data_IF_366473080609
#
_entry.id   IF_366473080609
#
_cell.length_a   1.000
_cell.length_b   1.000
_cell.length_c   1.000
_cell.angle_alpha   90.00
_cell.angle_beta   90.00
_cell.angle_gamma   90.00
#
_symmetry.space_group_name_H-M   'P 1'
#
loop_
_entity.id
_entity.type
_entity.pdbx_description
1 polymer ?
#
# COMPACT_ATOMS: atom_id res chain seq x y z
N UNK A 1 -15.17 -96.73 72.12
CA UNK A 1 -15.59 -95.66 71.93
C UNK A 1 -14.53 -94.16 72.14
N UNK A 2 -14.12 -93.83 71.14
CA UNK A 2 -12.80 -92.82 71.57
C UNK A 2 -13.95 -91.03 71.69
N UNK A 3 -13.55 -90.51 72.81
CA UNK A 3 -14.67 -89.90 73.35
C UNK A 3 -13.28 -88.73 72.88
N UNK A 4 -13.27 -87.98 72.45
CA UNK A 4 -12.00 -86.48 72.66
C UNK A 4 -11.67 -86.15 71.44
N UNK A 5 -12.67 -85.88 70.18
CA UNK A 5 -12.19 -84.89 68.75
C UNK A 5 -12.00 -83.38 69.50
N UNK A 6 -10.96 -83.31 69.96
CA UNK A 6 -10.76 -81.82 69.75
C UNK A 6 -10.91 -81.55 68.49
N UNK A 7 -11.59 -80.31 68.02
CA UNK A 7 -11.98 -79.17 67.16
C UNK A 7 -10.12 -78.75 66.82
N UNK A 8 -9.91 -78.98 66.19
CA UNK A 8 -8.59 -78.10 65.38
C UNK A 8 -9.03 -76.73 64.72
N UNK A 9 -9.05 -75.70 65.90
CA UNK A 9 -8.83 -74.15 64.88
C UNK A 9 -7.92 -74.15 64.15
N UNK A 10 -8.01 -73.82 62.85
CA UNK A 10 -6.99 -73.41 62.45
C UNK A 10 -7.13 -71.78 62.54
N UNK A 11 -5.94 -70.79 62.84
CA UNK A 11 -5.84 -69.61 62.76
C UNK A 11 -5.76 -68.85 61.58
N UNK A 12 -7.26 -68.02 61.21
CA UNK A 12 -7.25 -67.53 60.06
C UNK A 12 -6.13 -66.56 60.15
N UNK A 13 -5.44 -66.25 59.06
CA UNK A 13 -4.26 -65.21 58.59
C UNK A 13 -4.63 -63.84 58.96
N UNK A 14 -4.08 -62.79 59.50
CA UNK A 14 -4.34 -61.76 59.63
C UNK A 14 -5.00 -60.92 57.86
N UNK A 15 -5.76 -60.07 57.88
CA UNK A 15 -5.82 -59.52 56.29
C UNK A 15 -4.78 -59.02 55.72
N UNK A 16 -4.41 -59.07 54.65
CA UNK A 16 -3.15 -57.92 54.22
C UNK A 16 -3.67 -56.37 53.87
N UNK A 17 -2.62 -56.11 54.06
CA UNK A 17 -2.40 -54.46 54.28
C UNK A 17 -2.86 -53.73 52.96
N UNK A 18 -3.50 -53.13 52.80
CA UNK A 18 -3.77 -52.45 51.70
C UNK A 18 -2.78 -51.62 51.15
N UNK A 19 -2.06 -51.82 49.17
CA UNK A 19 -1.26 -51.47 48.89
C UNK A 19 -1.34 -49.75 49.11
N UNK A 20 0.01 -49.30 49.19
CA UNK A 20 -0.26 -47.77 48.96
C UNK A 20 -0.25 -46.96 47.75
N UNK A 21 -0.98 -46.02 47.52
CA UNK A 21 -1.69 -45.33 46.67
C UNK A 21 -0.32 -44.91 45.47
N UNK A 22 -0.30 -45.12 44.70
CA UNK A 22 0.74 -45.20 43.42
C UNK A 22 1.05 -43.30 43.51
N UNK A 23 2.63 -43.33 43.07
CA UNK A 23 2.93 -41.41 43.01
C UNK A 23 2.47 -41.14 41.85
N UNK A 24 1.86 -39.74 42.47
CA UNK A 24 1.18 -38.45 41.16
C UNK A 24 2.35 -39.41 39.65
N UNK A 25 1.52 -38.75 38.87
CA UNK A 25 2.13 -38.67 37.56
C UNK A 25 2.68 -37.33 37.57
N UNK A 26 3.91 -37.48 36.52
CA UNK A 26 4.98 -36.27 37.01
C UNK A 26 4.14 -35.05 35.81
N UNK A 27 4.27 -34.20 36.21
CA UNK A 27 3.69 -32.79 35.43
C UNK A 27 4.28 -32.61 34.01
N UNK A 28 3.01 -33.06 33.23
CA UNK A 28 3.61 -32.59 31.74
C UNK A 28 4.17 -31.47 31.20
N UNK A 29 5.37 -31.43 30.35
CA UNK A 29 6.03 -30.65 30.01
C UNK A 29 5.22 -29.29 29.61
N UNK A 30 5.87 -27.68 30.01
CA UNK A 30 5.24 -26.83 29.23
C UNK A 30 4.93 -26.65 28.44
N UNK A 31 4.22 -26.30 27.26
CA UNK A 31 4.23 -26.12 25.87
C UNK A 31 5.06 -24.73 25.36
N UNK A 32 5.85 -25.48 24.13
CA UNK A 32 6.63 -24.33 23.45
C UNK A 32 5.44 -23.41 23.51
N UNK A 33 6.60 -22.13 23.54
CA UNK A 33 5.77 -20.70 23.43
C UNK A 33 5.65 -20.65 21.90
N UNK A 34 4.40 -20.12 21.36
CA UNK A 34 3.92 -20.34 20.08
C UNK A 34 5.10 -19.24 19.17
N UNK A 35 5.00 -19.63 18.03
CA UNK A 35 6.00 -18.48 17.15
C UNK A 35 5.32 -16.91 17.55
N UNK A 36 5.62 -16.22 17.35
CA UNK A 36 5.79 -14.73 16.96
C UNK A 36 4.87 -13.93 16.11
N UNK A 37 3.75 -13.80 16.02
CA UNK A 37 3.11 -13.27 15.12
C UNK A 37 3.89 -12.49 13.93
N UNK A 38 3.95 -13.09 12.70
CA UNK A 38 4.70 -12.20 11.53
C UNK A 38 3.55 -11.01 11.43
N UNK A 39 5.24 -10.35 11.33
CA UNK A 39 4.08 -8.27 11.28
C UNK A 39 3.51 -8.81 9.80
N UNK A 40 2.19 -7.91 10.02
CA UNK A 40 1.48 -7.79 8.90
C UNK A 40 2.19 -7.49 7.41
N UNK A 41 2.30 -7.91 6.26
CA UNK A 41 2.83 -7.50 5.28
C UNK A 41 2.38 -6.36 3.89
N UNK A 42 0.95 -6.13 4.70
CA UNK A 42 -0.21 -5.49 3.65
C UNK A 42 0.03 -3.73 4.58
N UNK A 43 0.57 -2.84 4.17
CA UNK A 43 0.82 -1.43 4.32
C UNK A 43 0.21 -0.19 3.82
N UNK A 44 0.10 0.57 4.12
CA UNK A 44 0.48 1.62 3.27
C UNK A 44 1.13 2.77 3.52
N UNK A 45 1.93 3.36 3.04
CA UNK A 45 2.78 4.26 3.62
C UNK A 45 2.49 5.63 2.92
N UNK A 46 2.50 6.89 3.03
CA UNK A 46 3.10 7.95 2.87
C UNK A 46 3.89 8.60 2.30
N UNK A 47 4.57 8.45 1.04
CA UNK A 47 5.95 8.77 0.49
C UNK A 47 5.92 10.45 0.72
N UNK A 48 4.91 10.95 -0.35
CA UNK A 48 5.14 12.48 0.39
C UNK A 48 3.72 13.15 -0.24
N UNK A 49 3.86 14.15 0.73
CA UNK A 49 2.63 15.06 0.19
C UNK A 49 2.67 16.68 0.10
N UNK A 50 2.22 17.20 -0.63
CA UNK A 50 1.98 18.12 -1.18
C UNK A 50 0.63 19.28 -0.61
N UNK A 51 0.59 20.22 0.31
CA UNK A 51 -0.87 20.24 -0.01
C UNK A 51 -1.02 21.79 0.29
N UNK A 52 -1.46 22.76 -0.81
CA UNK A 52 -1.38 23.91 -0.99
C UNK A 52 -2.42 24.57 -1.14
N UNK A 53 -3.20 25.28 -0.26
CA UNK A 53 -4.50 26.37 -0.96
C UNK A 53 -4.87 27.15 -1.92
N UNK A 54 -3.07 27.60 -2.36
CA UNK A 54 -3.19 28.73 -3.27
C UNK A 54 -2.30 27.90 -4.40
N UNK A 55 -1.92 26.59 -3.70
CA UNK A 55 -1.37 25.82 -4.93
C UNK A 55 -0.26 26.38 -5.68
N UNK A 56 0.57 25.76 -6.72
CA UNK A 56 1.58 26.23 -7.80
C UNK A 56 0.92 26.14 -9.11
N UNK A 57 0.96 27.42 -9.57
CA UNK A 57 0.18 27.20 -11.07
C UNK A 57 1.31 27.30 -12.56
N UNK A 58 0.83 27.35 -13.28
CA UNK A 58 1.77 27.34 -14.74
C UNK A 58 1.99 29.20 -15.05
N UNK A 59 3.36 29.39 -15.26
CA UNK A 59 3.22 31.23 -15.62
C UNK A 59 2.82 31.21 -16.75
N UNK A 60 2.47 32.79 -17.15
CA UNK A 60 1.92 33.17 -18.37
C UNK A 60 3.06 32.78 -19.25
N UNK A 61 3.35 31.84 -19.69
CA UNK A 61 4.27 31.64 -20.96
C UNK A 61 4.20 30.09 -21.40
N UNK A 62 4.81 30.13 -22.42
CA UNK A 62 5.00 28.70 -23.23
C UNK A 62 5.77 27.97 -22.92
N UNK A 63 6.46 27.85 -21.47
CA UNK A 63 7.27 27.19 -21.10
C UNK A 63 6.76 25.85 -20.14
N UNK A 64 7.02 24.65 -20.39
CA UNK A 64 6.97 23.58 -19.52
C UNK A 64 7.39 23.82 -17.91
N UNK A 65 6.91 24.13 -16.66
CA UNK A 65 7.14 24.58 -15.47
C UNK A 65 6.89 23.29 -14.29
N UNK A 66 7.92 23.26 -13.68
CA UNK A 66 7.37 22.05 -13.20
C UNK A 66 6.72 22.40 -11.68
N UNK A 67 5.72 21.91 -11.39
CA UNK A 67 4.43 22.22 -10.33
C UNK A 67 5.10 21.25 -9.11
N UNK A 68 5.77 20.01 -9.05
CA UNK A 68 5.83 19.32 -8.06
C UNK A 68 6.91 18.03 -8.72
N UNK A 69 7.85 17.84 -7.57
CA UNK A 69 8.72 16.75 -7.84
C UNK A 69 9.00 15.79 -6.59
N UNK A 70 9.24 14.54 -6.42
CA UNK A 70 9.35 14.14 -5.70
C UNK A 70 10.54 12.91 -5.83
N UNK A 71 11.60 12.81 -5.52
CA UNK A 71 13.05 11.99 -5.47
C UNK A 71 12.30 9.99 -5.03
N UNK A 72 12.09 9.58 -5.27
CA UNK A 72 11.69 8.32 -4.61
C UNK A 72 13.23 7.52 -4.68
N UNK A 73 13.50 6.94 -3.56
CA UNK A 73 14.49 5.89 -2.82
C UNK A 73 14.86 4.86 -4.12
N UNK A 74 15.98 4.41 -4.62
CA UNK A 74 15.78 3.18 -5.12
C UNK A 74 15.30 1.88 -4.12
N UNK A 75 14.57 0.97 -5.34
CA UNK A 75 14.19 -0.32 -4.30
C UNK A 75 12.70 0.37 -3.54
N UNK A 76 12.11 1.53 -3.69
CA UNK A 76 11.28 1.57 -2.92
C UNK A 76 9.74 0.65 -3.62
N UNK A 77 9.93 0.02 -4.38
CA UNK A 77 8.93 -0.68 -4.73
C UNK A 77 9.55 -2.35 -4.83
N UNK A 78 9.93 -2.65 -3.82
CA UNK A 78 11.43 -4.15 -4.03
C UNK A 78 10.34 -5.70 -4.26
N UNK A 79 9.26 -5.45 -3.61
CA UNK A 79 8.32 -6.79 -3.81
C UNK A 79 7.21 -6.49 -5.19
N UNK A 80 7.38 -7.69 -5.88
CA UNK A 80 6.35 -8.02 -6.76
C UNK A 80 4.88 -8.01 -5.92
N UNK A 81 3.67 -7.54 -6.88
CA UNK A 81 2.53 -6.79 -6.54
C UNK A 81 2.58 -5.23 -5.39
N UNK A 82 3.84 -5.18 -4.95
CA UNK A 82 3.33 -3.57 -4.39
C UNK A 82 3.37 -2.47 -5.22
N UNK A 83 2.76 -1.97 -4.90
CA UNK A 83 2.14 -0.40 -5.67
C UNK A 83 2.38 0.55 -4.94
N UNK A 84 2.26 1.60 -6.25
CA UNK A 84 2.55 3.15 -5.81
C UNK A 84 0.85 3.57 -6.63
N UNK A 85 0.46 4.34 -5.87
CA UNK A 85 -0.76 5.41 -5.89
C UNK A 85 -0.04 6.68 -5.98
N UNK A 86 -0.09 7.45 -6.99
CA UNK A 86 0.16 8.74 -7.46
C UNK A 86 -1.21 9.91 -7.49
N UNK A 87 -1.64 10.66 -6.25
CA UNK A 87 -2.64 11.35 -6.64
C UNK A 87 -2.61 13.01 -6.37
N UNK A 88 -3.35 13.37 -7.51
CA UNK A 88 -3.31 14.33 -8.04
C UNK A 88 -4.44 15.83 -7.71
N UNK A 89 -4.79 16.79 -6.83
CA UNK A 89 -6.27 17.62 -7.59
C UNK A 89 -5.44 19.16 -8.15
N UNK A 90 -5.76 19.35 -9.53
CA UNK A 90 -5.59 20.08 -9.90
C UNK A 90 -6.73 21.42 -10.40
N UNK A 91 -6.93 22.28 -10.29
CA UNK A 91 -7.57 23.15 -10.69
C UNK A 91 -7.17 23.73 -12.16
N UNK A 92 -8.08 23.86 -12.99
CA UNK A 92 -7.99 24.32 -14.07
C UNK A 92 -8.81 25.27 -14.59
N UNK A 93 -8.27 27.01 -14.40
CA UNK A 93 -9.23 28.04 -14.45
C UNK A 93 -9.32 28.63 -16.21
N UNK A 94 -10.25 29.11 -16.57
CA UNK A 94 -10.54 29.52 -17.87
C UNK A 94 -9.89 28.97 -19.19
N UNK A 95 -10.60 29.14 -20.24
CA UNK A 95 -10.22 28.91 -21.77
C UNK A 95 -8.46 28.97 -22.17
N UNK A 96 -7.46 28.72 -21.44
CA UNK A 96 -6.48 27.86 -21.74
C UNK A 96 -6.49 26.96 -21.99
N UNK A 97 -5.77 26.46 -23.46
CA UNK A 97 -5.32 25.22 -23.29
C UNK A 97 -3.97 24.51 -22.78
N UNK A 98 -3.78 23.80 -21.84
CA UNK A 98 -2.85 23.21 -21.06
C UNK A 98 -2.55 21.90 -20.98
N UNK A 99 -1.33 21.42 -21.24
CA UNK A 99 -1.16 20.40 -21.19
C UNK A 99 -0.24 19.66 -19.77
N UNK A 100 -0.45 19.21 -19.12
CA UNK A 100 -0.38 18.87 -17.87
C UNK A 100 0.65 17.26 -17.64
N UNK A 101 1.53 16.81 -17.47
CA UNK A 101 2.61 15.47 -17.50
C UNK A 101 2.61 15.90 -16.18
N UNK A 102 2.56 14.17 -15.95
CA UNK A 102 3.31 13.42 -14.82
C UNK A 102 4.47 12.09 -15.21
N UNK A 103 5.16 12.45 -14.81
CA UNK A 103 6.37 11.66 -15.37
C UNK A 103 7.25 10.61 -14.21
N UNK A 104 7.74 9.55 -14.46
CA UNK A 104 8.37 8.77 -13.41
C UNK A 104 9.49 8.15 -14.24
N UNK A 105 10.09 8.46 -14.09
CA UNK A 105 11.75 8.27 -15.36
C UNK A 105 11.64 8.00 -16.09
N UNK A 106 11.72 7.40 -17.08
CA UNK A 106 11.21 7.27 -18.33
C UNK A 106 9.88 7.50 -18.87
N UNK A 107 8.40 6.97 -17.98
CA UNK A 107 7.09 6.92 -18.40
C UNK A 107 6.86 8.16 -18.36
N UNK A 108 5.70 8.70 -19.46
CA UNK A 108 5.14 10.15 -19.32
C UNK A 108 3.52 9.88 -19.49
N UNK A 109 3.14 10.88 -18.85
CA UNK A 109 1.31 10.57 -18.87
C UNK A 109 1.07 12.06 -19.33
N UNK A 110 0.93 12.04 -20.27
CA UNK A 110 0.05 13.39 -20.45
C UNK A 110 -1.63 13.79 -21.01
N UNK A 111 -1.65 14.61 -20.11
CA UNK A 111 -3.00 15.16 -20.28
C UNK A 111 -3.31 16.54 -20.99
N UNK A 112 -4.25 16.55 -21.45
CA UNK A 112 -4.55 17.49 -22.56
C UNK A 112 -5.99 18.60 -21.67
N UNK A 113 -6.20 19.74 -21.44
CA UNK A 113 -7.55 19.97 -21.02
C UNK A 113 -7.55 21.09 -22.74
N UNK A 114 -8.71 20.99 -22.92
CA UNK A 114 -9.09 21.63 -24.04
C UNK A 114 -10.79 22.24 -23.48
N UNK A 115 -10.85 23.25 -23.15
CA UNK A 115 -11.91 23.38 -22.46
C UNK A 115 -11.94 25.65 -22.05
N UNK A 116 -13.42 25.92 -22.23
CA UNK A 116 -13.52 27.26 -21.84
C UNK A 116 -14.03 27.13 -20.07
N UNK A 117 -14.11 26.06 -19.68
CA UNK A 117 -14.67 25.95 -18.32
C UNK A 117 -14.03 25.75 -17.25
N UNK A 118 -14.33 26.25 -16.35
CA UNK A 118 -13.38 25.69 -15.24
C UNK A 118 -13.85 24.42 -14.76
N UNK A 119 -12.86 23.79 -14.22
CA UNK A 119 -12.89 22.44 -13.70
C UNK A 119 -11.64 22.37 -12.72
N UNK A 120 -12.00 21.41 -12.10
CA UNK A 120 -11.13 20.76 -10.83
C UNK A 120 -10.93 19.33 -11.14
N UNK A 121 -9.69 18.22 -11.27
CA UNK A 121 -9.53 17.14 -12.10
C UNK A 121 -9.07 16.97 -10.75
N UNK A 122 -9.43 15.18 -10.39
CA UNK A 122 -8.62 14.22 -9.69
C UNK A 122 -8.30 13.59 -10.56
N UNK A 123 -6.47 12.82 -10.40
CA UNK A 123 -5.91 12.22 -10.92
C UNK A 123 -5.75 11.37 -10.44
N UNK A 124 -5.38 10.16 -10.46
CA UNK A 124 -4.80 8.93 -10.10
C UNK A 124 -4.18 8.12 -10.83
N UNK A 125 -2.65 7.52 -10.78
CA UNK A 125 -2.26 6.15 -11.39
C UNK A 125 -1.83 5.76 -10.32
N UNK A 126 -2.20 4.50 -10.59
CA UNK A 126 -1.51 3.39 -9.91
C UNK A 126 -0.72 2.62 -10.53
N UNK A 127 0.12 2.22 -10.06
CA UNK A 127 1.64 1.49 -10.73
C UNK A 127 1.92 0.24 -9.66
N UNK A 128 1.43 -1.20 -10.57
CA UNK A 128 1.63 -1.95 -9.73
C UNK A 128 2.91 -2.54 -10.12
N UNK A 129 3.92 -2.88 -9.44
CA UNK A 129 5.24 -4.03 -9.65
C UNK A 129 4.83 -5.52 -9.87
N UNK A 130 5.47 -5.66 -11.64
CA UNK A 130 5.28 -6.90 -11.66
C UNK A 130 6.67 -7.78 -11.88
N UNK A 131 7.33 -6.81 -11.94
CA UNK A 131 9.35 -7.31 -11.74
C UNK A 131 9.85 -6.36 -11.27
N UNK A 132 11.06 -6.31 -10.58
CA UNK A 132 11.89 -4.99 -11.07
C UNK A 132 12.28 -3.85 -12.30
N UNK A 133 11.74 -4.37 -12.94
CA UNK A 133 11.91 -3.28 -14.89
C UNK A 133 11.03 -3.40 -15.47
N UNK A 134 9.57 -4.04 -14.82
CA UNK A 134 8.09 -3.93 -15.27
C UNK A 134 6.85 -3.87 -14.51
N UNK A 135 6.21 -3.31 -15.04
CA UNK A 135 5.06 -2.49 -14.20
C UNK A 135 3.97 -2.36 -15.20
N UNK A 136 2.57 -2.72 -14.75
CA UNK A 136 1.13 -2.34 -15.28
C UNK A 136 1.26 -1.12 -14.37
N UNK A 137 0.14 -0.18 -15.43
CA UNK A 137 -0.06 1.25 -14.61
C UNK A 137 -1.53 1.25 -15.04
N UNK A 138 -2.40 1.97 -14.39
CA UNK A 138 -4.30 2.67 -14.06
C UNK A 138 -3.86 3.51 -13.88
N UNK A 139 -4.92 4.61 -14.77
CA UNK A 139 -4.88 5.88 -14.55
C UNK A 139 -5.77 6.10 -14.73
N UNK A 140 -6.64 6.64 -13.84
CA UNK A 140 -8.18 7.45 -13.57
C UNK A 140 -7.97 9.36 -13.59
N UNK A 141 -8.69 9.79 -14.32
CA UNK A 141 -9.12 11.04 -14.15
C UNK A 141 -11.01 11.28 -14.14
N UNK A 142 -10.48 11.66 -12.89
CA UNK A 142 -11.82 12.41 -12.37
C UNK A 142 -12.01 13.87 -12.88
N UNK A 143 -12.75 14.39 -13.54
CA UNK A 143 -13.33 15.77 -13.81
C UNK A 143 -14.71 16.26 -13.00
N UNK A 144 -15.02 17.19 -12.56
CA UNK A 144 -15.75 17.61 -11.90
C UNK A 144 -17.16 18.05 -12.59
N UNK A 145 -16.99 18.30 -14.08
CA UNK A 145 -18.00 18.80 -14.87
C UNK A 145 -17.74 17.80 -15.66
N UNK A 146 -17.64 17.08 -15.71
CA UNK A 146 -17.67 15.74 -16.83
C UNK A 146 -18.22 14.59 -15.93
N UNK A 147 -19.31 13.92 -16.14
CA UNK A 147 -19.43 12.56 -15.08
C UNK A 147 -19.07 11.02 -16.02
N UNK A 148 -17.67 11.40 -16.65
CA UNK A 148 -16.90 10.34 -17.41
C UNK A 148 -15.72 9.98 -16.85
N UNK A 149 -15.56 8.93 -16.08
CA UNK A 149 -13.90 9.11 -15.55
C UNK A 149 -13.40 8.26 -16.53
N UNK A 150 -12.20 8.84 -17.04
CA UNK A 150 -11.23 8.35 -18.31
C UNK A 150 -10.06 7.26 -17.64
N UNK A 151 -10.74 6.17 -17.94
CA UNK A 151 -9.62 5.03 -17.71
C UNK A 151 -8.62 4.12 -18.37
N UNK A 152 -7.45 4.60 -18.53
CA UNK A 152 -6.47 3.68 -19.56
C UNK A 152 -5.62 2.81 -18.70
N UNK A 153 -4.95 1.74 -19.10
CA UNK A 153 -3.89 0.98 -18.79
C UNK A 153 -3.14 0.71 -19.86
N UNK A 154 -1.78 0.57 -19.17
CA UNK A 154 -0.86 0.51 -20.14
C UNK A 154 0.41 -0.10 -19.20
N UNK A 155 1.76 -0.47 -20.03
CA UNK A 155 2.67 -0.93 -19.34
C UNK A 155 4.19 -0.22 -19.71
N UNK A 156 4.87 -0.27 -18.54
CA UNK A 156 6.28 0.02 -19.00
C UNK A 156 7.38 -0.83 -18.32
N UNK A 157 8.68 -0.06 -18.96
CA UNK A 157 10.03 -0.93 -18.31
C UNK A 157 10.23 0.15 -17.56
N UNK A 158 10.77 0.81 -16.69
CA UNK A 158 11.34 1.58 -15.90
C UNK A 158 11.99 0.94 -14.53
N UNK A 159 12.85 0.92 -14.30
CA UNK A 159 13.69 0.32 -13.91
C UNK A 159 13.35 1.00 -12.05
N UNK A 160 12.86 -0.41 -11.26
CA UNK A 160 12.65 0.22 -9.66
C UNK A 160 13.76 0.00 -9.06
N UNK A 161 14.75 -0.26 -9.43
CA UNK A 161 16.16 -0.56 -8.96
C UNK A 161 17.03 0.43 -8.74
N UNK A 162 16.65 1.65 -9.52
CA UNK A 162 17.04 2.96 -8.93
C UNK A 162 16.75 4.30 -8.45
N UNK A 163 16.84 5.13 -8.70
CA UNK A 163 16.75 6.41 -7.82
C UNK A 163 15.64 7.25 -8.78
N UNK A 164 14.29 7.30 -8.90
CA UNK A 164 13.59 7.79 -9.57
C UNK A 164 12.53 8.91 -9.39
N UNK A 165 12.61 10.13 -10.18
CA UNK A 165 12.05 10.95 -9.75
C UNK A 165 10.33 11.13 -10.53
N UNK A 166 9.92 11.33 -9.64
CA UNK A 166 8.01 11.59 -9.53
C UNK A 166 7.89 13.06 -10.07
N UNK A 167 7.91 13.71 -11.44
CA UNK A 167 7.62 14.77 -11.84
C UNK A 167 6.38 15.47 -12.08
N UNK A 168 5.62 16.37 -11.50
CA UNK A 168 4.48 16.75 -12.13
C UNK A 168 4.83 18.38 -12.53
N UNK A 169 4.48 18.29 -13.82
CA UNK A 169 4.43 19.41 -14.63
C UNK A 169 3.11 19.92 -15.53
N UNK A 170 3.45 21.19 -15.87
CA UNK A 170 2.56 22.01 -16.85
C UNK A 170 2.94 23.14 -17.78
N UNK A 171 2.44 23.26 -19.07
CA UNK A 171 2.61 24.38 -19.59
C UNK A 171 1.30 24.76 -20.58
N UNK A 172 1.36 26.21 -20.42
CA UNK A 172 0.17 26.85 -21.59
C UNK A 172 0.58 26.56 -22.74
N UNK A 173 -0.31 25.87 -23.63
CA UNK A 173 -0.44 25.90 -25.25
C UNK A 173 -0.71 26.74 -26.22
N UNK A 174 -0.91 27.73 -25.77
CA UNK A 174 -1.72 29.33 -26.15
C UNK A 174 -0.99 30.38 -25.15
N UNK A 175 -0.62 31.32 -25.33
CA UNK A 175 -0.30 32.54 -24.86
C UNK A 175 -1.91 32.98 -23.71
N UNK A 176 -1.59 32.74 -22.47
CA UNK A 176 -2.38 32.69 -21.33
C UNK A 176 -1.80 33.50 -20.47
N UNK A 177 -2.81 33.68 -19.03
CA UNK A 177 -2.38 34.14 -18.31
C UNK A 177 -2.07 33.30 -17.33
N UNK A 178 -1.03 34.05 -15.91
CA UNK A 178 -0.54 32.92 -14.91
C UNK A 178 -1.80 32.07 -14.48
N UNK A 179 -1.63 30.69 -14.03
CA UNK A 179 -2.72 30.06 -12.75
C UNK A 179 -3.36 29.75 -13.64
N UNK A 180 -3.27 29.31 -14.98
CA UNK A 180 -4.36 28.80 -15.79
C UNK A 180 -4.65 27.18 -15.38
N UNK A 181 -3.80 26.56 -14.63
CA UNK A 181 -3.43 25.19 -14.29
C UNK A 181 -2.67 25.31 -12.47
N UNK A 182 -3.31 25.11 -11.92
CA UNK A 182 -3.28 25.03 -10.43
C UNK A 182 -3.13 23.54 -10.32
N UNK A 183 -1.49 23.66 -9.21
CA UNK A 183 -1.67 22.12 -8.16
C UNK A 183 -2.16 22.04 -6.96
N UNK A 184 -2.81 21.91 -6.58
CA UNK A 184 -3.42 22.18 -5.22
C UNK A 184 -3.08 21.01 -4.31
N UNK A 185 -3.24 20.01 -4.82
CA UNK A 185 -2.56 18.75 -4.01
C UNK A 185 -1.94 17.69 -4.89
N UNK A 186 -0.68 17.24 -4.39
CA UNK A 186 0.14 15.85 -4.80
C UNK A 186 0.31 14.81 -3.27
N UNK A 187 -0.19 13.73 -3.45
CA UNK A 187 0.16 12.45 -2.50
C UNK A 187 0.41 11.51 -3.40
N UNK A 188 1.92 10.78 -2.77
CA UNK A 188 2.13 9.57 -3.35
C UNK A 188 2.29 8.68 -1.82
N UNK A 189 1.10 7.22 -2.43
CA UNK A 189 0.90 6.37 -1.46
C UNK A 189 2.06 5.68 -1.67
N UNK A 190 2.38 4.09 -0.80
CA UNK A 190 2.96 2.83 -0.83
C UNK A 190 2.12 2.20 -0.65
N UNK A 191 1.65 1.15 -0.91
CA UNK A 191 0.96 -0.49 -0.66
C UNK A 191 2.22 -1.10 -1.07
N UNK A 192 2.24 -1.87 0.32
CA UNK A 192 2.97 -2.91 0.26
C UNK A 192 2.03 -4.27 0.35
N UNK A 193 2.33 -5.33 -0.17
CA UNK A 193 1.79 -7.23 -0.06
C UNK A 193 2.75 -7.81 0.67
#
# INVERSE_FOLDING_TARGET
>A
MCTDCKELTIPTGAPGTNGTNGAPGVKGDTGLTGANGQNGTNGTTILATYNNITGVGTPASLVETTLFTYTMPANTLSTDGSELELFFIIDCTTAANVTFRIKLGSKIFTFFKISSIDDTREIRIKIARTSVTTQVWSLRQDITTVNQPLLVMDTSTVDLSTILNIECSAENTSASTANTLVLKKATIYKYTV
#
